data_IF_410976160051
#
_entry.id   IF_410976160051
#
_cell.length_a   1.000
_cell.length_b   1.000
_cell.length_c   1.000
_cell.angle_alpha   90.00
_cell.angle_beta   90.00
_cell.angle_gamma   90.00
#
_symmetry.space_group_name_H-M   'P 1'
#
loop_
_entity.id
_entity.type
_entity.pdbx_description
1 polymer ?
#
# COMPACT_ATOMS: atom_id res chain seq x y z
N UNK A 1 -6.89 2.23 -28.68
CA UNK A 1 -6.70 2.65 -26.85
C UNK A 1 -5.34 1.94 -26.68
N UNK A 2 -4.19 2.48 -26.47
CA UNK A 2 -2.83 1.68 -25.37
C UNK A 2 -3.52 1.18 -24.15
N UNK A 3 -3.27 -0.11 -23.69
CA UNK A 3 -3.62 -0.71 -22.88
C UNK A 3 -2.10 -1.07 -22.09
N UNK A 4 -1.82 -0.22 -21.48
CA UNK A 4 -0.64 -0.38 -19.93
C UNK A 4 -1.33 -0.21 -18.71
N UNK A 5 -1.19 -1.78 -17.94
CA UNK A 5 -2.37 -2.43 -17.19
C UNK A 5 -1.49 -1.56 -15.42
N UNK A 6 -2.10 -1.97 -15.04
CA UNK A 6 -1.57 -1.85 -13.46
C UNK A 6 -1.23 -2.91 -13.50
N UNK A 7 -0.16 -2.77 -12.09
CA UNK A 7 0.51 -3.95 -11.64
C UNK A 7 -0.55 -4.29 -10.54
N UNK A 8 -0.09 -5.90 -10.25
CA UNK A 8 -0.84 -6.42 -8.50
C UNK A 8 -0.13 -5.68 -7.93
N UNK A 9 -1.23 -6.24 -6.55
CA UNK A 9 0.01 -5.64 -4.97
C UNK A 9 0.91 -6.37 -5.32
N UNK A 10 1.08 -8.15 -5.79
CA UNK A 10 2.09 -9.18 -5.65
C UNK A 10 3.42 -8.43 -6.43
N UNK A 11 2.89 -8.31 -7.28
CA UNK A 11 3.89 -7.07 -8.40
C UNK A 11 4.69 -6.24 -7.63
N UNK A 12 3.96 -5.22 -7.20
CA UNK A 12 4.42 -4.14 -6.72
C UNK A 12 5.34 -4.57 -4.90
N UNK A 13 4.89 -5.71 -4.19
CA UNK A 13 5.38 -5.81 -3.46
C UNK A 13 7.46 -6.96 -3.95
N UNK A 14 7.10 -7.33 -4.64
CA UNK A 14 8.15 -8.08 -4.97
C UNK A 14 8.94 -6.79 -5.72
N UNK A 15 8.43 -5.91 -6.09
CA UNK A 15 9.45 -4.66 -6.25
C UNK A 15 10.41 -3.91 -5.55
N UNK A 16 9.05 -3.49 -4.75
CA UNK A 16 9.39 -3.37 -3.01
C UNK A 16 10.99 -4.18 -2.35
N UNK A 17 10.94 -5.38 -2.52
CA UNK A 17 11.56 -6.20 -2.21
C UNK A 17 13.34 -6.46 -2.65
N UNK A 18 12.83 -6.09 -4.04
CA UNK A 18 14.38 -6.28 -4.63
C UNK A 18 15.06 -4.47 -4.52
N UNK A 19 14.44 -3.57 -4.54
CA UNK A 19 14.72 -2.10 -4.53
C UNK A 19 15.40 -1.77 -3.24
N UNK A 20 16.06 -0.64 -3.41
CA UNK A 20 17.28 0.17 -2.12
C UNK A 20 16.16 0.92 -1.84
N UNK A 21 16.70 1.99 -0.56
CA UNK A 21 15.70 2.63 -0.14
C UNK A 21 15.46 3.90 -0.31
N UNK A 22 16.40 4.04 -1.25
CA UNK A 22 15.48 5.36 -2.30
C UNK A 22 14.36 5.15 -3.26
N UNK A 23 14.07 3.79 -3.77
CA UNK A 23 13.37 3.48 -4.68
C UNK A 23 12.61 2.56 -4.11
N UNK A 24 12.22 2.02 -2.98
CA UNK A 24 11.13 2.15 -2.51
C UNK A 24 10.42 3.31 -1.68
N UNK A 25 11.24 4.25 -1.36
CA UNK A 25 10.24 5.14 -1.24
C UNK A 25 9.79 6.16 -2.40
N UNK A 26 10.18 5.93 -3.52
CA UNK A 26 9.71 6.74 -5.22
C UNK A 26 8.58 5.19 -5.51
N UNK A 27 8.68 3.99 -5.31
CA UNK A 27 7.61 2.98 -5.40
C UNK A 27 6.36 2.95 -4.58
N UNK A 28 7.20 3.39 -3.42
CA UNK A 28 6.01 3.29 -2.21
C UNK A 28 4.98 4.57 -2.40
N UNK A 29 5.88 5.47 -2.53
CA UNK A 29 4.83 7.02 -3.16
C UNK A 29 3.78 7.17 -3.89
N UNK A 30 4.62 6.62 -5.14
CA UNK A 30 3.91 6.48 -6.58
C UNK A 30 2.79 5.81 -6.36
N UNK A 31 2.74 4.61 -5.71
CA UNK A 31 1.49 3.71 -5.23
C UNK A 31 0.53 3.76 -4.86
N UNK A 32 0.84 4.24 -3.35
CA UNK A 32 0.10 5.01 -1.96
C UNK A 32 -0.34 6.51 -2.29
N UNK A 33 0.79 7.55 -3.11
CA UNK A 33 0.07 8.73 -3.19
C UNK A 33 -0.51 9.45 -4.26
N UNK A 34 -0.88 8.69 -5.14
CA UNK A 34 -0.90 8.70 -6.93
C UNK A 34 -0.33 9.92 -8.01
N UNK A 35 1.09 10.05 -7.02
CA UNK A 35 1.85 11.32 -7.45
C UNK A 35 2.02 10.99 -9.03
N UNK A 36 1.88 12.08 -10.25
CA UNK A 36 2.54 11.95 -11.21
C UNK A 36 4.32 12.01 -11.18
N UNK A 37 5.16 11.60 -11.67
CA UNK A 37 6.47 11.54 -11.65
C UNK A 37 7.09 12.62 -11.63
N UNK A 38 6.48 13.98 -12.44
CA UNK A 38 7.41 15.01 -12.46
C UNK A 38 6.80 15.68 -11.15
N UNK A 39 5.67 15.50 -10.43
CA UNK A 39 5.32 16.39 -8.99
C UNK A 39 6.14 15.41 -8.38
N UNK A 40 6.12 14.25 -7.97
CA UNK A 40 7.12 13.57 -6.81
C UNK A 40 8.70 14.26 -6.88
N UNK A 41 8.66 14.80 -8.27
CA UNK A 41 10.42 15.02 -7.95
C UNK A 41 10.61 16.23 -7.99
N UNK A 42 9.54 17.13 -7.48
CA UNK A 42 9.77 18.17 -6.62
C UNK A 42 8.84 18.62 -5.41
N UNK A 43 8.84 17.39 -4.78
CA UNK A 43 8.49 16.92 -3.38
C UNK A 43 9.54 17.57 -2.58
N UNK A 44 9.20 18.64 -1.46
CA UNK A 44 10.46 18.71 -0.48
C UNK A 44 10.04 18.91 0.77
N UNK A 45 10.93 18.56 1.76
CA UNK A 45 10.58 17.90 2.60
C UNK A 45 9.32 18.86 4.07
N UNK A 46 9.49 20.19 3.58
CA UNK A 46 7.86 20.84 4.93
C UNK A 46 6.69 20.20 3.99
N UNK A 47 6.66 19.92 2.56
CA UNK A 47 5.38 19.37 2.43
C UNK A 47 4.83 17.81 3.32
N UNK A 48 5.78 17.21 3.63
CA UNK A 48 5.43 16.18 4.75
C UNK A 48 5.50 16.24 5.91
N UNK A 49 6.64 17.36 6.24
CA UNK A 49 6.98 17.63 7.88
C UNK A 49 5.99 17.91 8.74
N UNK A 50 5.06 18.38 9.02
CA UNK A 50 4.20 18.92 9.82
C UNK A 50 3.32 17.06 10.27
N UNK A 51 2.80 16.50 9.80
CA UNK A 51 2.52 15.13 9.65
C UNK A 51 3.23 14.08 10.31
N UNK A 52 4.48 13.94 9.32
CA UNK A 52 5.59 13.27 9.50
C UNK A 52 5.79 13.00 10.86
N UNK A 53 6.31 14.43 11.52
CA UNK A 53 7.21 14.50 12.74
C UNK A 53 6.47 14.43 14.39
N UNK A 54 4.43 14.99 13.70
CA UNK A 54 3.71 14.41 14.41
C UNK A 54 3.18 12.99 14.69
N UNK A 55 3.81 12.49 13.98
CA UNK A 55 3.54 10.88 13.70
C UNK A 55 2.23 10.41 13.21
N UNK A 56 1.39 11.56 12.63
CA UNK A 56 0.05 11.47 12.21
C UNK A 56 0.30 10.37 10.87
N UNK A 57 -0.62 9.26 10.74
CA UNK A 57 -1.26 8.68 9.69
C UNK A 57 -2.02 8.19 9.51
N UNK A 58 -3.03 8.84 7.72
CA UNK A 58 -1.65 8.86 6.84
C UNK A 58 -1.77 10.31 7.15
N UNK A 59 -0.30 10.35 6.34
CA UNK A 59 0.34 12.08 6.16
C UNK A 59 0.18 12.79 5.02
N UNK A 60 -0.61 13.79 5.59
CA UNK A 60 -1.23 14.80 4.42
C UNK A 60 0.06 15.21 3.81
N UNK A 61 0.00 15.32 2.62
CA UNK A 61 0.23 16.48 1.42
C UNK A 61 -0.02 17.00 0.76
N UNK A 62 0.22 18.58 0.92
CA UNK A 62 -1.03 19.25 -0.07
C UNK A 62 0.35 20.03 -1.15
N UNK A 63 -0.22 19.27 -2.67
CA UNK A 63 0.38 20.14 -3.55
C UNK A 63 -0.05 21.16 -4.34
N UNK A 64 1.09 22.39 -4.32
CA UNK A 64 0.66 23.56 -5.17
C UNK A 64 0.47 23.96 -6.61
N UNK A 65 -0.87 24.11 -7.57
CA UNK A 65 -0.70 24.37 -8.43
C UNK A 65 1.00 24.56 -9.52
N UNK A 66 1.97 25.09 -9.10
CA UNK A 66 2.68 25.80 -9.32
C UNK A 66 3.64 24.37 -9.40
N UNK A 67 3.59 23.40 -8.88
CA UNK A 67 4.47 22.41 -9.16
C UNK A 67 4.21 21.79 -10.44
N UNK A 68 3.16 21.60 -10.67
CA UNK A 68 2.52 21.04 -11.41
C UNK A 68 2.34 21.88 -12.58
N UNK A 69 3.32 23.00 -12.56
CA UNK A 69 3.27 23.48 -14.12
C UNK A 69 1.84 24.62 -14.49
N UNK A 70 0.96 24.92 -13.34
CA UNK A 70 -0.10 25.41 -13.44
C UNK A 70 -1.13 24.72 -14.59
N UNK A 71 -0.75 23.73 -15.25
CA UNK A 71 -1.88 23.09 -15.50
C UNK A 71 -3.20 22.38 -15.04
N UNK A 72 -2.77 21.94 -13.53
CA UNK A 72 -3.57 21.23 -12.37
C UNK A 72 -3.85 22.20 -11.59
N UNK A 73 -5.35 22.15 -10.74
CA UNK A 73 -5.58 22.62 -9.47
C UNK A 73 -4.68 22.38 -8.68
N UNK A 74 -4.18 23.15 -7.50
CA UNK A 74 -3.76 22.55 -6.04
C UNK A 74 -4.56 21.55 -5.47
N UNK A 75 -4.25 20.30 -4.87
CA UNK A 75 -4.91 19.84 -4.15
C UNK A 75 -4.02 18.80 -3.23
N UNK A 76 -5.17 17.69 -2.45
CA UNK A 76 -4.61 17.32 -1.08
C UNK A 76 -4.48 15.75 -1.16
N UNK A 77 -3.34 15.48 -1.00
CA UNK A 77 -2.95 13.58 -1.02
C UNK A 77 -2.63 13.54 0.11
N UNK A 78 -2.54 11.97 0.06
CA UNK A 78 -1.97 11.28 1.43
C UNK A 78 -1.35 10.11 1.19
N UNK A 79 -0.36 9.64 1.73
CA UNK A 79 0.47 8.31 2.16
C UNK A 79 0.08 7.50 3.42
N UNK A 80 0.07 6.28 2.77
CA UNK A 80 -0.15 5.39 3.98
C UNK A 80 1.07 5.17 4.89
N UNK A 81 0.59 4.53 6.11
CA UNK A 81 1.75 3.88 7.17
C UNK A 81 2.84 3.27 6.39
N UNK A 82 2.72 2.51 5.50
CA UNK A 82 3.92 1.58 4.71
C UNK A 82 4.96 2.71 3.94
N UNK A 83 4.66 3.86 3.57
CA UNK A 83 5.38 4.67 2.96
C UNK A 83 6.13 5.83 3.83
N UNK A 84 5.12 6.09 4.77
CA UNK A 84 5.85 7.24 5.68
C UNK A 84 6.77 6.41 6.22
N UNK A 85 6.61 4.90 6.95
CA UNK A 85 8.08 4.31 7.38
C UNK A 85 9.34 4.53 6.45
N UNK A 86 9.18 3.65 5.04
CA UNK A 86 10.08 3.94 4.60
C UNK A 86 10.54 5.69 4.27
N UNK A 87 9.96 6.01 4.42
CA UNK A 87 10.31 7.80 4.35
C UNK A 87 11.09 8.04 5.59
N UNK A 88 10.52 7.80 6.46
CA UNK A 88 11.61 8.17 8.20
C UNK A 88 12.60 7.14 8.06
N UNK A 89 12.35 6.13 7.41
CA UNK A 89 14.46 5.68 7.65
C UNK A 89 15.19 6.35 6.24
N UNK A 90 14.35 6.16 5.24
CA UNK A 90 15.33 7.19 4.37
C UNK A 90 15.92 8.62 4.65
N UNK A 91 14.90 9.34 5.62
CA UNK A 91 15.66 10.55 6.18
C UNK A 91 16.41 10.40 7.35
N UNK A 92 16.10 9.58 7.91
CA UNK A 92 17.56 9.10 9.20
C UNK A 92 18.60 8.50 8.31
N UNK A 93 18.73 7.55 7.07
CA UNK A 93 19.44 7.23 6.40
C UNK A 93 20.17 8.86 5.92
N UNK A 94 19.81 9.98 5.25
CA UNK A 94 20.28 10.67 4.65
C UNK A 94 21.10 12.07 5.95
N UNK A 95 20.33 11.75 6.54
CA UNK A 95 21.07 12.46 8.43
C UNK A 95 22.28 11.85 8.53
N UNK A 96 22.12 10.68 8.54
CA UNK A 96 23.66 10.08 8.55
C UNK A 96 24.32 10.17 7.74
N UNK A 97 24.37 10.05 6.62
CA UNK A 97 25.19 10.17 5.69
C UNK A 97 25.47 8.11 5.24
N UNK A 98 26.01 8.30 3.99
CA UNK A 98 26.75 7.05 3.67
C UNK A 98 27.95 6.40 4.22
N UNK A 99 27.85 4.87 4.75
CA UNK A 99 28.90 4.56 5.86
C UNK A 99 30.41 4.54 5.18
N UNK A 100 30.45 4.80 3.89
CA UNK A 100 31.21 4.54 2.57
C UNK A 100 32.05 6.12 2.57
N UNK A 101 31.32 7.28 3.28
CA UNK A 101 31.84 8.38 2.89
C UNK A 101 31.19 9.12 1.71
N UNK A 102 31.08 8.96 0.74
CA UNK A 102 30.77 9.17 -0.77
C UNK A 102 29.41 10.12 -0.43
N UNK A 103 28.67 10.02 0.58
CA UNK A 103 27.66 10.83 0.66
C UNK A 103 27.47 11.46 1.91
N UNK A 104 27.91 12.61 2.40
CA UNK A 104 28.16 12.99 3.69
C UNK A 104 26.75 13.20 4.45
N UNK A 105 26.97 13.34 5.52
CA UNK A 105 25.69 13.54 6.18
C UNK A 105 25.08 14.61 6.11
N UNK A 106 23.57 15.02 6.43
CA UNK A 106 23.17 16.09 5.73
C UNK A 106 22.16 16.80 6.74
N UNK A 107 21.97 18.08 6.96
CA UNK A 107 20.96 18.52 7.69
C UNK A 107 19.61 19.34 6.82
N UNK A 108 18.49 18.20 7.40
CA UNK A 108 17.26 18.67 6.37
C UNK A 108 16.22 19.77 6.92
N UNK A 109 16.10 20.67 5.87
CA UNK A 109 15.29 21.86 5.97
C UNK A 109 14.22 21.86 5.26
N UNK A 110 13.21 22.77 5.38
CA UNK A 110 12.23 22.68 4.85
C UNK A 110 12.16 22.46 3.33
N UNK A 111 12.92 23.60 3.07
CA UNK A 111 12.99 23.74 1.17
C UNK A 111 14.17 22.56 1.02
N UNK A 112 14.37 20.75 1.60
CA UNK A 112 14.95 20.69 1.18
C UNK A 112 14.69 19.60 0.16
N UNK A 113 15.03 18.92 -0.62
CA UNK A 113 14.20 18.00 -1.54
C UNK A 113 14.05 16.80 -0.86
N UNK A 114 12.85 16.52 -1.21
CA UNK A 114 12.32 15.22 -0.44
C UNK A 114 13.01 13.58 -1.20
N UNK A 115 13.48 13.84 -1.96
CA UNK A 115 14.10 12.68 -2.71
C UNK A 115 15.24 13.22 -3.81
N UNK A 116 16.38 12.99 -2.82
CA UNK A 116 17.62 13.45 -3.49
C UNK A 116 18.24 12.69 -4.50
N UNK A 117 19.19 13.47 -5.46
CA UNK A 117 19.58 12.51 -6.96
C UNK A 117 20.73 11.93 -5.80
N UNK A 118 20.96 10.34 -6.70
CA UNK A 118 21.82 9.39 -6.13
C UNK A 118 23.00 9.88 -6.17
N UNK A 119 23.90 9.96 -7.19
CA UNK A 119 25.29 10.20 -6.83
C UNK A 119 25.83 11.67 -6.92
N UNK A 120 25.21 12.40 -5.85
CA UNK A 120 25.17 13.64 -5.82
C UNK A 120 25.94 14.09 -4.06
N UNK A 121 27.15 14.96 -3.90
CA UNK A 121 27.49 14.93 -2.63
C UNK A 121 26.25 15.94 -1.79
N UNK A 122 26.39 16.79 -3.03
CA UNK A 122 25.21 18.01 -2.49
C UNK A 122 23.72 17.39 -2.91
N UNK A 123 22.69 18.20 -1.94
CA UNK A 123 21.64 17.33 -1.75
C UNK A 123 20.78 18.16 -3.19
N UNK A 124 20.61 17.88 -4.17
CA UNK A 124 19.72 18.14 -5.22
C UNK A 124 18.98 17.34 -5.53
N UNK A 125 17.59 17.59 -5.66
CA UNK A 125 16.42 17.11 -6.05
C UNK A 125 16.74 16.20 -6.96
N UNK A 126 16.04 14.90 -7.17
CA UNK A 126 15.90 14.39 -8.60
C UNK A 126 15.24 14.59 -9.58
N UNK A 127 15.72 13.85 -10.63
CA UNK A 127 15.34 14.17 -11.80
C UNK A 127 13.94 13.39 -12.12
N UNK A 128 12.89 14.31 -12.82
CA UNK A 128 11.47 12.74 -13.44
C UNK A 128 11.82 12.13 -14.51
N UNK A 129 13.01 12.28 -15.13
CA UNK A 129 13.22 11.23 -15.95
C UNK A 129 14.07 10.29 -15.09
N UNK A 130 15.30 10.60 -13.90
CA UNK A 130 15.66 9.58 -13.12
C UNK A 130 14.76 9.37 -12.56
N UNK A 131 13.37 9.65 -12.06
CA UNK A 131 12.72 8.27 -11.42
C UNK A 131 11.99 7.39 -11.95
N UNK A 132 11.56 8.09 -13.32
CA UNK A 132 10.98 6.89 -14.65
C UNK A 132 12.45 6.15 -14.57
N UNK A 133 13.46 6.21 -14.59
CA UNK A 133 14.85 4.97 -15.25
C UNK A 133 14.57 4.51 -13.95
N UNK A 134 14.87 5.12 -12.91
CA UNK A 134 15.08 3.83 -11.19
C UNK A 134 13.44 3.02 -11.44
N UNK A 135 12.37 3.36 -11.66
CA UNK A 135 11.00 2.61 -11.73
C UNK A 135 11.47 1.58 -12.96
N UNK A 136 11.83 1.86 -14.06
CA UNK A 136 11.89 1.07 -15.26
C UNK A 136 12.97 0.00 -14.94
N UNK A 137 14.05 0.27 -13.84
CA UNK A 137 15.50 -0.91 -13.69
C UNK A 137 15.19 -1.35 -12.47
N UNK A 138 14.02 -1.29 -11.60
CA UNK A 138 13.65 -1.91 -10.89
C UNK A 138 12.54 -3.27 -12.48
N UNK A 139 11.91 -3.07 -12.82
CA UNK A 139 10.92 -3.58 -13.42
C UNK A 139 11.98 -4.64 -14.73
N UNK A 140 12.84 -4.49 -15.05
CA UNK A 140 13.89 -4.89 -15.35
C UNK A 140 14.56 -5.94 -14.21
N UNK A 141 14.95 -5.83 -13.14
CA UNK A 141 15.61 -6.47 -12.30
C UNK A 141 14.35 -7.76 -12.20
N UNK A 142 13.15 -7.46 -12.17
CA UNK A 142 12.32 -8.20 -11.41
C UNK A 142 11.91 -8.85 -12.86
N UNK A 143 12.25 -9.15 -13.85
CA UNK A 143 12.18 -9.60 -15.52
C UNK A 143 10.26 -9.62 -15.54
N UNK A 144 9.93 -8.23 -15.47
CA UNK A 144 8.57 -7.80 -15.65
C UNK A 144 7.85 -7.37 -17.05
N UNK A 145 9.15 -6.53 -17.28
CA UNK A 145 9.40 -5.78 -18.69
C UNK A 145 8.77 -6.74 -19.86
N UNK A 146 7.16 -7.00 -20.26
CA UNK A 146 6.84 -7.17 -21.50
C UNK A 146 6.72 -5.75 -22.56
N UNK A 147 7.18 -6.29 -23.97
CA UNK A 147 6.97 -5.17 -24.69
C UNK A 147 5.90 -5.34 -25.65
N UNK A 148 4.87 -4.22 -25.50
CA UNK A 148 3.97 -4.43 -26.49
C UNK A 148 3.79 -4.00 -27.90
N UNK A 149 4.87 -3.34 -28.45
CA UNK A 149 5.25 -2.51 -29.56
C UNK A 149 6.60 -1.41 -29.31
N UNK A 150 7.97 -2.24 -29.42
CA UNK A 150 8.76 -1.13 -29.81
C UNK A 150 9.48 -1.15 -28.64
N UNK A 151 9.80 0.57 -28.52
CA UNK A 151 10.30 0.20 -26.74
C UNK A 151 9.16 1.15 -26.00
N UNK A 152 7.63 0.38 -25.71
CA UNK A 152 6.50 0.37 -25.00
C UNK A 152 6.72 -0.87 -24.47
N UNK A 153 6.25 -0.78 -22.91
CA UNK A 153 6.42 -1.85 -22.01
C UNK A 153 4.93 -1.49 -21.58
N UNK A 154 4.27 -3.08 -21.16
CA UNK A 154 3.09 -2.97 -20.42
C UNK A 154 2.52 -2.30 -19.13
N UNK A 155 4.11 -2.40 -18.26
CA UNK A 155 4.55 -1.57 -17.20
C UNK A 155 5.26 -0.56 -17.14
N UNK A 156 5.29 0.59 -16.57
CA UNK A 156 6.11 1.44 -16.42
C UNK A 156 5.48 2.34 -15.25
N UNK A 157 6.65 3.77 -14.57
CA UNK A 157 5.73 4.66 -14.06
C UNK A 157 4.60 5.34 -14.11
N UNK A 158 3.77 5.02 -15.13
CA UNK A 158 2.51 5.58 -14.75
C UNK A 158 1.83 4.15 -14.47
N UNK A 159 1.87 3.22 -14.82
CA UNK A 159 0.90 2.35 -14.68
C UNK A 159 1.07 2.08 -13.18
N UNK A 160 2.11 2.48 -11.80
CA UNK A 160 2.05 2.63 -10.68
C UNK A 160 1.06 3.39 -10.39
N UNK A 161 0.90 4.73 -10.84
CA UNK A 161 -0.52 5.82 -10.32
C UNK A 161 -1.37 4.93 -11.08
N UNK A 162 -1.70 4.25 -12.21
CA UNK A 162 -2.86 3.37 -12.25
C UNK A 162 -3.34 2.56 -11.08
N UNK A 163 -2.79 1.79 -10.65
CA UNK A 163 -2.75 1.14 -9.49
C UNK A 163 -3.46 1.80 -7.89
N UNK A 164 -2.88 3.22 -8.18
CA UNK A 164 -3.49 3.89 -7.09
C UNK A 164 -5.13 4.18 -7.25
N UNK A 165 -5.08 4.62 -8.06
CA UNK A 165 -6.73 5.07 -8.90
C UNK A 165 -7.56 3.58 -8.94
N UNK A 166 -7.13 2.31 -9.34
CA UNK A 166 -7.57 1.14 -9.31
C UNK A 166 -7.96 0.45 -7.92
N UNK A 167 -7.17 0.44 -7.03
CA UNK A 167 -7.47 -0.09 -5.94
C UNK A 167 -8.21 0.54 -5.09
N UNK A 168 -7.77 2.09 -5.01
CA UNK A 168 -8.67 3.09 -4.29
C UNK A 168 -10.49 2.59 -5.02
N UNK A 169 -10.51 2.64 -5.97
CA UNK A 169 -11.99 2.53 -6.75
C UNK A 169 -12.23 1.69 -5.99
N UNK A 170 -11.86 0.05 -6.61
CA UNK A 170 -12.29 -1.14 -6.05
C UNK A 170 -12.37 -1.48 -4.75
N UNK A 171 -11.70 -0.36 -3.57
CA UNK A 171 -11.68 -0.04 -2.06
C UNK A 171 -13.41 1.07 -2.24
N UNK A 172 -13.78 1.52 -2.97
CA UNK A 172 -15.20 1.78 -2.93
C UNK A 172 -15.25 3.61 -2.54
N UNK A 173 -13.69 4.24 -2.69
CA UNK A 173 -13.76 5.62 -2.64
C UNK A 173 -14.32 6.35 -4.21
N UNK A 174 -15.08 6.60 -3.67
CA UNK A 174 -15.74 7.55 -5.07
C UNK A 174 -14.92 8.27 -5.98
N UNK A 175 -15.03 8.65 -7.26
CA UNK A 175 -14.07 8.95 -8.45
C UNK A 175 -13.61 10.24 -8.44
N UNK A 176 -14.64 11.24 -7.96
CA UNK A 176 -14.50 12.79 -7.97
C UNK A 176 -13.37 12.86 -6.80
N UNK A 177 -13.17 12.26 -5.67
CA UNK A 177 -12.51 12.12 -4.66
C UNK A 177 -10.77 11.37 -4.75
N UNK A 178 -11.01 10.57 -6.03
CA UNK A 178 -9.66 10.02 -6.29
C UNK A 178 -9.20 10.99 -7.86
N UNK A 179 -9.90 11.76 -8.35
CA UNK A 179 -9.94 13.22 -9.77
C UNK A 179 -9.06 13.81 -8.49
N UNK A 180 -9.41 14.19 -7.35
CA UNK A 180 -9.00 15.51 -6.81
C UNK A 180 -7.67 15.13 -5.76
N UNK A 181 -7.55 14.20 -5.27
CA UNK A 181 -6.62 13.28 -5.05
C UNK A 181 -5.07 12.74 -6.06
N UNK A 182 -5.73 12.56 -7.27
CA UNK A 182 -4.58 12.90 -8.31
C UNK A 182 -4.39 13.90 -9.13
N UNK A 183 -4.54 14.93 -8.76
CA UNK A 183 -4.74 16.40 -9.19
C UNK A 183 -5.12 16.33 -10.77
N UNK A 184 -6.44 15.98 -11.14
CA UNK A 184 -6.79 15.93 -12.40
C UNK A 184 -8.10 17.34 -12.09
N UNK A 185 -8.32 18.05 -13.16
CA UNK A 185 -8.86 19.05 -13.49
C UNK A 185 -10.78 18.30 -12.94
N UNK A 186 -11.28 18.78 -11.86
CA UNK A 186 -12.53 18.84 -11.70
C UNK A 186 -13.72 19.12 -12.43
N UNK A 187 -15.10 18.55 -11.96
CA UNK A 187 -15.98 19.63 -12.59
C UNK A 187 -16.32 21.23 -11.90
N UNK A 188 -16.72 22.33 -12.21
CA UNK A 188 -16.63 23.53 -11.70
C UNK A 188 -17.24 23.46 -10.42
N UNK A 189 -18.25 22.83 -10.77
CA UNK A 189 -19.49 22.47 -9.48
C UNK A 189 -19.07 21.75 -8.58
N UNK A 190 -17.81 21.41 -8.00
CA UNK A 190 -17.53 20.17 -7.07
C UNK A 190 -16.52 20.84 -6.51
N UNK A 191 -16.41 21.32 -5.21
CA UNK A 191 -15.55 21.77 -4.91
C UNK A 191 -15.35 20.89 -3.57
N UNK A 192 -14.24 19.82 -3.56
CA UNK A 192 -14.14 18.82 -2.88
C UNK A 192 -13.16 19.57 -1.45
N UNK A 193 -12.53 20.48 -1.74
CA UNK A 193 -11.38 21.45 -0.70
C UNK A 193 -12.65 21.65 -0.08
N UNK A 194 -13.54 22.22 0.18
CA UNK A 194 -14.36 22.64 0.64
C UNK A 194 -14.79 21.49 2.57
N UNK A 195 -14.53 20.15 2.09
CA UNK A 195 -14.97 19.61 2.75
C UNK A 195 -13.45 19.23 4.01
N UNK A 196 -12.78 19.89 3.79
CA UNK A 196 -11.27 19.97 4.37
C UNK A 196 -10.57 18.74 4.73
N UNK A 197 -9.27 19.08 5.28
CA UNK A 197 -8.29 17.97 4.85
C UNK A 197 -8.57 16.65 5.72
N UNK A 198 -8.99 16.86 6.99
CA UNK A 198 -9.52 15.80 7.53
C UNK A 198 -10.51 14.71 7.45
N UNK A 199 -11.51 15.46 6.71
CA UNK A 199 -12.60 14.73 6.30
C UNK A 199 -12.21 13.40 5.08
N UNK A 200 -11.32 14.31 4.03
CA UNK A 200 -10.58 13.22 2.86
C UNK A 200 -9.44 12.46 3.39
N UNK A 201 -8.59 12.86 4.66
CA UNK A 201 -7.91 11.89 5.54
C UNK A 201 -8.29 11.09 6.38
N UNK A 202 -9.97 10.76 6.20
CA UNK A 202 -10.67 10.02 7.18
C UNK A 202 -11.20 8.87 6.04
N UNK A 203 -11.50 9.48 4.63
CA UNK A 203 -11.58 8.69 3.44
C UNK A 203 -10.75 7.50 2.80
N UNK A 204 -9.19 8.34 3.03
CA UNK A 204 -7.87 7.63 2.30
C UNK A 204 -7.54 6.55 3.50
N UNK A 205 -7.54 7.01 4.78
CA UNK A 205 -7.57 5.88 6.13
C UNK A 205 -8.56 4.83 6.11
N UNK A 206 -9.48 5.33 5.63
CA UNK A 206 -10.91 3.97 5.72
C UNK A 206 -10.50 2.92 4.29
N UNK A 207 -9.79 3.21 3.78
CA UNK A 207 -9.90 2.84 2.47
C UNK A 207 -8.81 1.50 2.49
N UNK A 208 -8.15 1.93 3.44
CA UNK A 208 -7.21 0.67 3.77
C UNK A 208 -6.05 0.28 2.63
N UNK A 209 -5.77 1.19 1.98
CA UNK A 209 -4.70 0.64 0.72
C UNK A 209 -3.46 0.53 1.59
N UNK A 210 -2.91 -0.86 0.65
CA UNK A 210 -1.66 -1.19 0.88
C UNK A 210 -1.56 -1.91 -0.24
N UNK A 211 0.09 -1.84 -0.50
CA UNK A 211 0.80 -2.57 -1.05
C UNK A 211 1.24 -3.72 -0.55
N UNK A 212 1.20 -3.84 0.24
CA UNK A 212 1.29 -5.42 1.09
C UNK A 212 0.32 -6.39 0.79
N UNK A 213 0.35 -7.38 -0.06
CA UNK A 213 -1.20 -8.06 -0.42
C UNK A 213 -1.70 -8.40 1.13
N UNK A 214 -2.62 -8.60 1.27
CA UNK A 214 -3.47 -8.75 2.28
C UNK A 214 -3.45 -10.04 2.01
N UNK A 215 -2.83 -11.33 3.00
CA UNK A 215 -2.47 -12.00 2.87
C UNK A 215 -3.90 -12.38 2.97
N UNK A 216 -4.42 -13.30 2.14
CA UNK A 216 -6.02 -14.10 1.95
C UNK A 216 -5.35 -15.42 2.88
N UNK A 217 -5.68 -15.27 4.09
CA UNK A 217 -5.82 -16.59 4.68
C UNK A 217 -6.58 -17.10 4.35
N UNK A 218 -6.35 -18.34 4.31
CA UNK A 218 -7.19 -19.73 3.25
C UNK A 218 -8.64 -19.40 4.64
N UNK A 219 -9.81 -19.58 3.99
CA UNK A 219 -10.99 -19.67 5.16
C UNK A 219 -10.36 -20.42 6.80
N UNK A 220 -10.32 -21.49 6.06
CA UNK A 220 -9.11 -21.98 7.61
C UNK A 220 -8.53 -21.88 8.18
N UNK A 221 -7.38 -20.77 7.66
CA UNK A 221 -6.48 -20.28 8.37
C UNK A 221 -7.35 -19.08 9.64
N UNK A 222 -8.50 -18.66 8.91
CA UNK A 222 -9.19 -17.41 9.42
C UNK A 222 -9.62 -18.00 11.07
N UNK A 223 -10.20 -19.47 10.64
CA UNK A 223 -11.25 -20.34 11.58
C UNK A 223 -10.08 -20.73 12.55
N UNK A 224 -9.40 -21.01 12.06
CA UNK A 224 -7.83 -21.64 13.01
C UNK A 224 -7.72 -20.14 13.97
N UNK A 225 -7.42 -18.98 13.37
CA UNK A 225 -6.21 -17.70 14.51
C UNK A 225 -7.79 -17.65 15.10
N UNK A 226 -8.89 -17.20 14.75
CA UNK A 226 -10.32 -17.07 15.55
C UNK A 226 -10.41 -18.27 17.03
N UNK A 227 -10.51 -19.64 16.76
CA UNK A 227 -10.57 -20.31 17.97
C UNK A 227 -9.45 -20.21 18.59
N UNK A 228 -8.01 -19.94 18.13
CA UNK A 228 -6.92 -19.55 18.98
C UNK A 228 -7.18 -18.09 19.68
N UNK A 229 -7.44 -17.51 19.16
CA UNK A 229 -7.78 -16.20 19.91
C UNK A 229 -8.93 -16.65 20.67
N UNK A 230 -9.79 -17.52 20.97
CA UNK A 230 -10.80 -17.57 21.89
C UNK A 230 -9.99 -18.78 23.24
N UNK A 231 -8.99 -19.22 22.82
CA UNK A 231 -8.35 -19.59 23.63
C UNK A 231 -8.40 -21.34 23.62
N UNK A 232 -8.69 -21.92 22.36
CA UNK A 232 -8.52 -23.10 22.20
C UNK A 232 -7.51 -23.43 20.52
N UNK A 233 -7.44 -24.98 20.65
CA UNK A 233 -6.22 -25.34 19.80
C UNK A 233 -7.31 -26.06 18.93
N UNK A 234 -7.12 -25.28 17.22
CA UNK A 234 -7.87 -25.91 16.54
C UNK A 234 -7.39 -27.33 16.26
N UNK A 235 -6.36 -27.59 15.96
CA UNK A 235 -5.72 -29.21 15.80
C UNK A 235 -6.26 -30.65 16.79
N UNK A 236 -6.74 -29.88 17.95
CA UNK A 236 -7.34 -30.82 19.05
C UNK A 236 -8.48 -30.90 18.08
N UNK A 237 -9.43 -29.47 17.84
CA UNK A 237 -10.82 -30.18 17.41
C UNK A 237 -10.56 -31.02 16.02
N UNK A 238 -9.75 -31.00 15.21
CA UNK A 238 -9.64 -31.53 14.07
C UNK A 238 -9.10 -32.97 14.22
N UNK A 239 -8.63 -33.62 15.07
CA UNK A 239 -7.95 -34.43 15.74
C UNK A 239 -9.36 -35.28 16.17
N UNK A 240 -10.18 -34.51 17.36
CA UNK A 240 -10.68 -35.04 18.20
C UNK A 240 -11.90 -35.91 17.14
N UNK A 241 -12.69 -34.59 15.86
CA UNK A 241 -13.87 -34.70 15.49
C UNK A 241 -13.18 -36.25 14.24
N UNK A 242 -12.15 -36.20 13.77
CA UNK A 242 -11.30 -37.38 12.85
C UNK A 242 -11.71 -38.68 13.43
N UNK A 243 -11.45 -38.45 15.17
CA UNK A 243 -11.98 -40.12 16.14
C UNK A 243 -13.04 -40.18 16.35
N UNK A 244 -13.85 -39.25 16.11
CA UNK A 244 -15.53 -39.54 16.62
C UNK A 244 -15.90 -40.12 14.82
N UNK A 245 -15.35 -39.69 13.81
CA UNK A 245 -15.96 -39.80 12.52
C UNK A 245 -14.72 -40.85 11.46
N UNK A 246 -14.15 -41.92 11.97
CA UNK A 246 -13.72 -42.53 11.17
C UNK A 246 -13.56 -43.30 9.90
N UNK A 247 -14.75 -43.13 9.49
CA UNK A 247 -14.88 -43.68 7.83
C UNK A 247 -15.52 -42.23 7.37
N UNK A 248 -14.71 -41.14 7.58
CA UNK A 248 -14.88 -39.67 6.63
C UNK A 248 -12.95 -39.35 6.70
N UNK A 249 -12.42 -40.30 6.50
CA UNK A 249 -11.26 -40.10 5.93
C UNK A 249 -11.25 -40.22 4.68
N UNK A 250 -11.31 -39.19 3.66
CA UNK A 250 -11.42 -38.96 2.41
C UNK A 250 -10.09 -39.42 2.01
N UNK A 251 -9.58 -40.29 1.18
CA UNK A 251 -8.72 -40.13 0.20
C UNK A 251 -8.99 -39.92 -0.97
N UNK A 252 -9.72 -38.11 -1.16
CA UNK A 252 -9.30 -37.58 -1.87
C UNK A 252 -7.70 -37.41 -2.79
N UNK A 253 -7.87 -37.37 -3.75
CA UNK A 253 -6.53 -37.09 -4.85
C UNK A 253 -6.61 -35.79 -5.14
N UNK A 254 -7.80 -34.59 -4.28
CA UNK A 254 -7.68 -32.96 -4.75
C UNK A 254 -7.78 -32.52 -3.36
N UNK A 255 -6.90 -32.05 -3.10
CA UNK A 255 -6.58 -30.48 -1.53
C UNK A 255 -7.79 -29.98 -1.78
N UNK A 256 -8.93 -29.50 -2.27
CA UNK A 256 -9.61 -28.35 -2.25
C UNK A 256 -10.81 -29.85 -1.50
N UNK A 257 -11.28 -30.93 -1.47
CA UNK A 257 -12.18 -31.34 -0.64
C UNK A 257 -12.10 -31.69 0.81
N UNK A 258 -10.60 -31.72 1.42
CA UNK A 258 -10.10 -31.95 2.20
C UNK A 258 -10.43 -30.27 2.84
N UNK A 259 -9.76 -29.75 2.39
CA UNK A 259 -10.35 -27.99 2.95
C UNK A 259 -11.22 -27.85 3.25
N UNK A 260 -12.73 -28.33 2.43
CA UNK A 260 -14.01 -27.94 2.34
C UNK A 260 -14.15 -28.82 3.59
N UNK A 261 -14.01 -29.99 4.44
CA UNK A 261 -14.72 -30.43 5.35
C UNK A 261 -14.06 -29.69 6.75
N UNK A 262 -12.45 -29.27 6.76
CA UNK A 262 -12.11 -28.75 8.16
C UNK A 262 -12.72 -27.27 7.77
N UNK A 263 -13.24 -26.68 7.30
CA UNK A 263 -14.01 -25.79 7.50
C UNK A 263 -15.47 -25.96 7.76
N UNK A 264 -15.84 -26.75 7.45
CA UNK A 264 -16.76 -27.07 7.97
C UNK A 264 -17.32 -27.82 9.65
N UNK A 265 -16.48 -28.87 10.21
CA UNK A 265 -15.80 -29.06 11.64
C UNK A 265 -15.73 -27.51 12.33
N UNK A 266 -14.23 -26.77 11.88
CA UNK A 266 -13.97 -25.21 12.76
C UNK A 266 -15.33 -24.51 12.83
N UNK A 267 -16.26 -24.28 11.85
CA UNK A 267 -17.22 -23.21 11.61
C UNK A 267 -18.35 -24.02 12.45
N UNK A 268 -18.65 -25.73 12.67
CA UNK A 268 -19.54 -26.29 13.65
C UNK A 268 -19.27 -25.68 15.67
N UNK A 269 -17.88 -25.72 15.20
CA UNK A 269 -17.11 -25.76 16.60
C UNK A 269 -17.34 -24.54 17.02
N UNK A 270 -17.10 -23.50 16.10
CA UNK A 270 -17.14 -21.80 16.35
C UNK A 270 -18.77 -21.63 16.47
N UNK A 271 -19.58 -22.12 15.81
CA UNK A 271 -21.25 -21.63 16.26
C UNK A 271 -21.56 -21.95 17.65
N UNK A 272 -20.81 -23.58 17.93
CA UNK A 272 -21.43 -24.16 19.27
C UNK A 272 -20.84 -23.27 20.60
N UNK A 273 -19.20 -22.63 20.30
CA UNK A 273 -19.05 -22.01 21.41
C UNK A 273 -19.64 -20.42 21.36
N UNK A 274 -20.09 -19.76 20.65
CA UNK A 274 -20.82 -18.89 20.64
C UNK A 274 -22.04 -18.57 21.15
N UNK A 275 -22.82 -19.58 20.65
CA UNK A 275 -23.98 -20.24 21.46
C UNK A 275 -23.72 -20.32 23.32
N UNK A 276 -23.04 -21.44 23.37
CA UNK A 276 -22.30 -21.53 24.85
C UNK A 276 -22.63 -20.14 25.97
N UNK A 277 -21.24 -19.19 25.19
CA UNK A 277 -21.42 -18.09 25.36
C UNK A 277 -22.57 -17.16 25.71
N UNK A 278 -23.10 -16.96 24.97
CA UNK A 278 -24.51 -16.52 24.88
C UNK A 278 -25.52 -16.68 26.33
N UNK A 279 -25.58 -18.20 26.13
CA UNK A 279 -26.37 -18.82 27.42
C UNK A 279 -25.67 -18.33 28.55
N UNK A 280 -24.39 -18.28 28.81
CA UNK A 280 -24.04 -18.38 29.83
C UNK A 280 -24.03 -16.37 30.13
N UNK A 281 -24.16 -15.53 29.11
CA UNK A 281 -24.29 -14.42 29.84
C UNK A 281 -26.08 -14.07 30.22
N UNK A 282 -27.18 -15.21 29.70
CA UNK A 282 -27.96 -14.82 29.35
C UNK A 282 -28.58 -15.61 31.08
N UNK A 283 -27.74 -16.48 31.48
CA UNK A 283 -27.78 -16.95 32.97
C UNK A 283 -27.40 -16.32 34.08
N UNK A 284 -26.34 -14.78 33.32
CA UNK A 284 -25.82 -13.86 34.79
C UNK A 284 -26.93 -12.73 34.41
N UNK A 285 -27.80 -12.30 33.55
CA UNK A 285 -29.10 -11.23 33.61
C UNK A 285 -30.20 -11.87 34.67
#
# INVERSE_FOLDING_TARGET
>A
TNKDRAPTPEELQHLIDIADLRDKVIVSMLALGGFRVGTLAKLQYGHVKRDLENGITPVHIHIESEITKGKYCDYDTFIGKEAADFLRVYLDLRRRGSPCGKIPPETINDTSPLIRAEHGRQPRAVDGKAVYRAVHNLYVRANMLESIRGRRYMLCAHSIRKFFRTQMAALGVPTEYLEYMMGHTLSTYHDIQMKGIEFLRNIYGASGLSIRPKTRLSKIETLKEIIRAWGMNPEEILTREAMLQPHRTIISNSAADTDNSEVQTLSAALRDMMRRELLAIKEKE
#
